data_IF_264104021850
#
_entry.id   IF_264104021850
#
_cell.length_a   1.000
_cell.length_b   1.000
_cell.length_c   1.000
_cell.angle_alpha   90.00
_cell.angle_beta   90.00
_cell.angle_gamma   90.00
#
_symmetry.space_group_name_H-M   'P 1'
#
loop_
_entity.id
_entity.type
_entity.pdbx_description
1 polymer ?
#
# COMPACT_ATOMS: atom_id res chain seq x y z
N UNK A 1 -17.25 4.11 11.06
CA UNK A 1 -16.53 5.38 10.84
C UNK A 1 -15.62 5.97 11.92
N UNK A 2 -14.46 6.06 11.58
CA UNK A 2 -14.14 7.00 12.75
C UNK A 2 -14.13 8.82 11.95
N UNK A 3 -13.66 9.60 13.11
CA UNK A 3 -13.31 11.24 12.45
C UNK A 3 -12.11 11.54 12.33
N UNK A 4 -11.89 11.57 11.60
CA UNK A 4 -10.26 12.44 11.25
C UNK A 4 -10.11 13.77 10.90
N UNK A 5 -9.77 14.97 11.33
CA UNK A 5 -9.52 15.96 11.26
C UNK A 5 -8.72 16.46 9.82
N UNK A 6 -7.94 15.32 9.32
CA UNK A 6 -6.89 15.46 8.50
C UNK A 6 -7.49 15.24 7.05
N UNK A 7 -8.98 14.40 6.95
CA UNK A 7 -9.62 14.41 5.84
C UNK A 7 -10.14 15.58 5.82
N UNK A 8 -10.97 16.94 6.35
CA UNK A 8 -11.89 17.77 6.37
C UNK A 8 -11.00 18.40 4.99
N UNK A 9 -9.45 18.43 4.67
CA UNK A 9 -8.71 19.55 3.83
C UNK A 9 -9.28 18.55 2.31
N UNK A 10 -9.49 17.12 2.21
CA UNK A 10 -9.78 16.81 1.27
C UNK A 10 -11.30 16.81 0.88
N UNK A 11 -11.91 16.75 1.89
CA UNK A 11 -13.60 17.01 2.05
C UNK A 11 -14.22 18.22 1.09
N UNK A 12 -13.48 19.42 1.64
CA UNK A 12 -13.72 20.77 1.61
C UNK A 12 -13.44 20.76 -0.06
N UNK A 13 -12.42 19.85 -0.60
CA UNK A 13 -12.34 19.80 -2.13
C UNK A 13 -12.98 18.72 -3.11
N UNK A 14 -13.89 18.22 -2.55
CA UNK A 14 -14.72 18.00 -3.44
C UNK A 14 -14.43 16.38 -3.26
N UNK A 15 -13.88 15.62 -2.22
CA UNK A 15 -12.96 14.40 -2.68
C UNK A 15 -14.30 13.50 -1.65
N UNK A 16 -14.24 12.28 -2.29
CA UNK A 16 -15.07 11.55 -1.48
C UNK A 16 -13.52 10.71 -0.96
N UNK A 17 -13.65 10.43 0.69
CA UNK A 17 -12.66 9.45 1.17
C UNK A 17 -14.00 8.58 1.57
N UNK A 18 -13.27 6.70 0.98
CA UNK A 18 -13.82 5.90 1.27
C UNK A 18 -12.81 4.41 1.65
N UNK A 19 -13.38 4.07 2.49
CA UNK A 19 -12.54 2.92 3.37
C UNK A 19 -13.16 1.63 3.25
N UNK A 20 -12.23 0.87 2.99
CA UNK A 20 -12.55 -0.44 2.44
C UNK A 20 -12.50 -1.42 3.88
N UNK A 21 -13.25 -2.54 4.34
CA UNK A 21 -13.19 -3.32 5.09
C UNK A 21 -12.95 -4.41 4.69
N UNK A 22 -12.04 -4.68 4.07
CA UNK A 22 -11.43 -6.16 3.65
C UNK A 22 -11.66 -6.76 4.41
N UNK A 23 -11.54 -8.28 3.83
CA UNK A 23 -11.21 -9.54 4.50
C UNK A 23 -9.86 -9.58 5.28
N UNK A 24 -9.15 -10.32 6.23
CA UNK A 24 -8.25 -9.68 6.64
C UNK A 24 -8.09 -8.81 7.91
N UNK A 25 -9.06 -7.59 7.89
CA UNK A 25 -9.72 -7.11 8.77
C UNK A 25 -10.01 -7.27 10.17
N UNK A 26 -10.16 -6.35 11.01
CA UNK A 26 -10.96 -7.08 12.13
C UNK A 26 -12.92 -6.80 12.24
N UNK A 27 -12.59 -5.66 11.08
CA UNK A 27 -14.47 -4.83 11.10
C UNK A 27 -15.17 -5.74 11.70
N UNK A 28 -15.55 -6.89 10.68
CA UNK A 28 -16.55 -7.88 11.04
C UNK A 28 -16.92 -8.50 11.98
N UNK A 29 -15.69 -9.23 12.78
CA UNK A 29 -14.98 -10.04 13.23
C UNK A 29 -13.87 -10.77 13.31
N UNK A 30 -13.42 -11.91 13.79
CA UNK A 30 -12.57 -12.95 13.77
C UNK A 30 -12.81 -13.86 12.39
N UNK A 31 -14.11 -14.16 12.26
CA UNK A 31 -13.98 -15.04 10.55
C UNK A 31 -13.98 -14.00 9.55
N UNK A 32 -14.32 -12.97 9.76
CA UNK A 32 -13.31 -11.82 8.55
C UNK A 32 -12.28 -11.55 8.62
N UNK A 33 -11.12 -11.89 9.54
CA UNK A 33 -10.04 -11.72 9.65
C UNK A 33 -9.53 -12.75 9.35
N UNK A 34 -9.83 -14.06 9.49
CA UNK A 34 -9.05 -15.12 9.25
C UNK A 34 -9.51 -15.50 7.52
N UNK A 35 -10.59 -15.45 7.09
CA UNK A 35 -10.60 -15.21 5.54
C UNK A 35 -9.40 -14.31 4.44
N UNK A 36 -8.84 -13.35 5.58
CA UNK A 36 -8.22 -12.78 4.90
C UNK A 36 -6.41 -12.94 5.44
N UNK A 37 -6.39 -14.11 5.61
CA UNK A 37 -5.28 -14.15 6.26
C UNK A 37 -4.56 -15.30 5.70
N UNK A 38 -2.77 -16.13 5.88
CA UNK A 38 -2.27 -17.41 5.39
C UNK A 38 -2.81 -17.75 3.52
N UNK A 39 -3.47 -18.57 3.78
CA UNK A 39 -3.29 -18.86 2.40
C UNK A 39 -5.12 -18.91 1.88
N UNK A 40 -5.75 -17.82 2.61
CA UNK A 40 -6.36 -17.01 2.10
C UNK A 40 -6.12 -15.10 1.92
N UNK A 41 -5.00 -15.21 2.45
CA UNK A 41 -4.89 -13.85 2.09
C UNK A 41 -5.18 -12.98 0.77
N UNK A 42 -5.17 -13.29 -0.53
CA UNK A 42 -5.64 -13.22 -1.59
C UNK A 42 -6.95 -12.52 -1.68
N UNK A 43 -7.85 -13.17 -0.59
CA UNK A 43 -8.83 -12.14 -0.41
C UNK A 43 -8.69 -10.54 0.03
N UNK A 44 -7.89 -10.80 0.58
CA UNK A 44 -7.64 -9.30 0.88
C UNK A 44 -7.24 -8.55 -0.18
N UNK A 45 -7.28 -8.72 -1.47
CA UNK A 45 -6.45 -7.83 -2.27
C UNK A 45 -7.58 -8.29 -3.58
N UNK A 46 -8.59 -9.42 -3.71
CA UNK A 46 -9.41 -9.16 -4.37
C UNK A 46 -10.85 -8.41 -4.09
N UNK A 47 -11.05 -7.84 -2.84
CA UNK A 47 -12.01 -7.37 -2.02
C UNK A 47 -11.88 -5.88 -2.27
N UNK A 48 -10.56 -5.35 -2.04
CA UNK A 48 -9.57 -4.42 -2.30
C UNK A 48 -10.24 -3.87 -3.85
N UNK A 49 -10.11 -4.17 -4.28
CA UNK A 49 -9.98 -4.49 -6.11
C UNK A 49 -11.72 -4.55 -6.48
N UNK A 50 -12.58 -5.03 -5.67
CA UNK A 50 -14.04 -5.41 -6.31
C UNK A 50 -14.39 -4.28 -5.37
N UNK A 51 -14.01 -3.81 -4.04
CA UNK A 51 -14.32 -2.39 -3.90
C UNK A 51 -14.25 -1.06 -4.17
N UNK A 52 -12.94 -1.15 -5.12
CA UNK A 52 -12.49 -0.28 -6.10
C UNK A 52 -13.51 -0.07 -7.88
N UNK A 53 -13.45 -1.51 -8.02
CA UNK A 53 -14.31 -1.56 -9.16
C UNK A 53 -15.64 -0.94 -8.97
N UNK A 54 -16.33 -1.47 -7.81
CA UNK A 54 -17.65 -0.83 -7.18
C UNK A 54 -18.26 0.44 -7.38
N UNK A 55 -16.49 1.20 -6.75
CA UNK A 55 -17.23 2.77 -7.13
C UNK A 55 -17.10 3.73 -8.51
N UNK A 56 -16.27 2.96 -9.62
CA UNK A 56 -16.11 2.94 -10.83
C UNK A 56 -17.88 2.86 -11.64
N UNK A 57 -18.28 1.40 -11.09
CA UNK A 57 -19.26 0.67 -11.80
C UNK A 57 -20.72 1.60 -11.60
N UNK A 58 -20.55 2.24 -10.01
CA UNK A 58 -21.80 3.19 -9.68
C UNK A 58 -21.56 4.26 -9.71
N UNK A 59 -20.88 4.70 -10.45
CA UNK A 59 -20.64 6.09 -10.86
C UNK A 59 -20.02 7.38 -9.95
N UNK A 60 -19.95 6.44 -8.70
CA UNK A 60 -19.38 7.52 -7.28
C UNK A 60 -17.90 7.99 -7.89
N UNK A 61 -17.23 7.86 -8.99
CA UNK A 61 -15.40 7.62 -9.30
C UNK A 61 -15.59 7.47 -10.86
N UNK A 62 -14.14 7.70 -11.72
CA UNK A 62 -14.38 7.01 -12.53
C UNK A 62 -12.62 6.71 -12.27
N UNK A 63 -11.88 6.12 -13.14
CA UNK A 63 -10.75 5.48 -13.00
C UNK A 63 -9.10 6.08 -13.43
N UNK A 64 -9.86 7.20 -14.10
CA UNK A 64 -8.74 8.46 -14.26
C UNK A 64 -8.85 9.29 -12.50
N UNK A 65 -10.13 9.29 -11.87
CA UNK A 65 -9.89 9.90 -10.59
C UNK A 65 -10.05 8.93 -9.30
N UNK A 66 -10.14 7.86 -9.52
CA UNK A 66 -9.69 6.22 -8.06
C UNK A 66 -8.36 6.59 -7.69
N UNK A 67 -7.94 7.16 -6.70
CA UNK A 67 -6.71 6.86 -5.94
C UNK A 67 -6.73 6.06 -4.98
N UNK A 68 -6.03 5.34 -4.65
CA UNK A 68 -5.78 4.23 -3.17
C UNK A 68 -4.97 4.65 -2.29
N UNK A 69 -4.45 4.60 -1.32
CA UNK A 69 -3.76 4.46 -0.43
C UNK A 69 -3.51 3.57 0.54
N UNK A 70 -2.55 3.14 0.93
CA UNK A 70 -2.47 2.01 1.99
C UNK A 70 -0.77 2.10 2.74
N UNK A 71 -0.69 1.85 4.21
CA UNK A 71 0.56 1.51 4.80
C UNK A 71 1.05 0.45 4.93
N UNK A 72 2.22 0.05 5.50
CA UNK A 72 2.77 -0.88 5.94
C UNK A 72 2.40 -2.68 5.45
N UNK A 73 1.45 -3.15 5.66
CA UNK A 73 0.53 -3.90 5.57
C UNK A 73 -0.39 -3.51 4.95
N UNK A 74 -1.06 -2.76 4.69
CA UNK A 74 -1.63 -1.80 3.27
C UNK A 74 -0.98 -1.13 2.44
N UNK A 75 0.36 -1.60 2.30
CA UNK A 75 1.00 -0.86 1.29
C UNK A 75 1.82 -2.12 0.56
N UNK A 76 1.66 -3.22 1.34
CA UNK A 76 1.65 -4.92 0.41
C UNK A 76 0.23 -5.03 0.20
N UNK A 77 -0.58 -4.53 0.22
CA UNK A 77 -2.20 -4.39 -0.28
C UNK A 77 -2.07 -3.62 -1.64
N UNK A 78 -1.37 -2.36 -1.29
CA UNK A 78 -1.43 -1.28 -2.86
C UNK A 78 -0.23 -1.80 -3.92
N UNK A 79 1.03 -2.82 -3.59
CA UNK A 79 1.46 -3.35 -4.74
C UNK A 79 0.75 -4.57 -5.14
N UNK A 80 0.29 -5.29 -4.35
CA UNK A 80 -0.27 -6.35 -4.51
C UNK A 80 -1.68 -6.07 -5.61
N UNK A 81 -2.28 -5.17 -5.59
CA UNK A 81 -3.61 -4.42 -6.09
C UNK A 81 -3.11 -4.32 -7.79
N UNK A 82 -2.21 -3.82 -7.47
CA UNK A 82 -1.34 -2.70 -9.01
C UNK A 82 -0.96 -3.48 -9.75
N UNK A 83 -0.31 -4.81 -9.51
CA UNK A 83 0.32 -6.05 -9.78
C UNK A 83 -1.18 -6.58 -10.47
N UNK A 84 -2.22 -6.78 -9.73
CA UNK A 84 -3.54 -7.55 -10.57
C UNK A 84 -4.11 -7.00 -10.96
N UNK A 85 -4.41 -5.55 -10.85
CA UNK A 85 -5.50 -4.15 -11.43
C UNK A 85 -4.94 -3.14 -11.56
N UNK A 86 -3.60 -2.69 -12.51
CA UNK A 86 -2.72 -1.51 -12.69
C UNK A 86 -3.75 -0.76 -12.87
N UNK A 87 -4.87 -1.36 -13.89
CA UNK A 87 -5.65 0.02 -14.78
C UNK A 87 -6.96 0.73 -13.38
N UNK A 88 -6.99 0.23 -12.81
CA UNK A 88 -8.15 0.58 -12.06
C UNK A 88 -7.97 1.97 -11.22
N UNK A 89 -6.49 1.89 -11.04
CA UNK A 89 -5.86 2.90 -9.84
C UNK A 89 -5.48 4.28 -10.98
N UNK A 90 -5.88 5.52 -10.83
CA UNK A 90 -5.26 6.71 -11.22
C UNK A 90 -3.70 6.83 -10.21
N UNK A 91 -3.79 6.85 -9.48
CA UNK A 91 -2.56 6.79 -8.57
C UNK A 91 -2.50 6.00 -7.33
N UNK A 92 -1.49 5.62 -6.44
CA UNK A 92 -1.47 5.25 -5.38
C UNK A 92 -0.49 6.02 -4.61
N UNK A 93 -0.73 6.02 -3.15
CA UNK A 93 0.18 6.18 -2.02
C UNK A 93 0.26 4.94 -1.37
N UNK A 94 1.60 4.76 -1.00
CA UNK A 94 2.28 3.14 -0.42
C UNK A 94 3.44 3.85 0.66
N UNK A 95 2.45 4.16 1.86
CA UNK A 95 3.39 4.39 3.40
C UNK A 95 3.97 3.01 4.21
N UNK A 96 5.20 2.89 4.20
CA UNK A 96 6.67 2.25 4.51
C UNK A 96 5.94 0.91 4.27
N UNK A 97 6.04 0.37 3.11
CA UNK A 97 5.23 -0.44 2.82
C UNK A 97 6.05 -2.19 2.50
N UNK A 98 4.98 -2.43 3.07
CA UNK A 98 6.18 -4.05 3.14
C UNK A 98 5.76 -4.77 1.71
N UNK A 99 6.75 -4.75 0.84
CA UNK A 99 6.61 -4.90 -0.83
C UNK A 99 7.58 -6.03 -1.40
N UNK A 100 8.58 -6.23 -0.31
CA UNK A 100 9.68 -7.23 -0.39
C UNK A 100 9.30 -8.73 0.61
N UNK A 101 8.10 -8.91 0.04
CA UNK A 101 7.88 -10.44 1.07
C UNK A 101 8.54 -11.27 1.44
N UNK A 102 8.56 -12.09 0.41
CA UNK A 102 10.03 -13.43 0.23
C UNK A 102 11.27 -12.84 1.17
N UNK A 103 11.70 -11.93 0.66
CA UNK A 103 13.40 -11.35 1.28
C UNK A 103 12.88 -11.15 2.61
N UNK A 104 12.19 -11.04 3.32
CA UNK A 104 11.89 -10.32 4.56
C UNK A 104 11.23 -11.38 5.38
N UNK A 105 10.01 -12.32 5.08
CA UNK A 105 9.89 -13.15 5.71
C UNK A 105 10.51 -14.51 5.60
N UNK A 106 11.54 -14.69 4.71
CA UNK A 106 12.95 -15.93 5.00
C UNK A 106 14.29 -15.49 5.71
N UNK A 107 13.92 -14.15 6.55
CA UNK A 107 15.10 -13.66 7.66
C UNK A 107 14.08 -13.48 8.78
N UNK A 108 14.45 -14.72 9.75
CA UNK A 108 14.09 -14.66 10.96
C UNK A 108 14.76 -13.64 11.97
N UNK A 109 15.92 -13.23 11.46
CA UNK A 109 16.66 -12.47 12.39
C UNK A 109 16.08 -10.75 12.25
N UNK A 110 15.18 -10.36 11.39
CA UNK A 110 14.01 -9.31 11.09
C UNK A 110 13.22 -8.88 12.44
N UNK A 111 12.89 -7.68 13.30
CA UNK A 111 12.07 -7.60 14.42
C UNK A 111 10.90 -8.74 13.90
N UNK A 112 10.14 -7.97 13.02
CA UNK A 112 9.04 -8.96 12.85
C UNK A 112 8.97 -10.33 12.46
N UNK A 113 9.55 -10.65 11.69
CA UNK A 113 9.70 -11.81 10.39
C UNK A 113 8.66 -13.04 11.60
N UNK A 114 9.44 -13.47 12.38
CA UNK A 114 8.98 -14.93 13.13
C UNK A 114 7.52 -14.49 13.90
N UNK A 115 7.35 -13.36 14.46
CA UNK A 115 5.97 -12.92 15.03
C UNK A 115 5.01 -13.13 14.01
N UNK A 116 4.68 -12.60 12.28
CA UNK A 116 4.07 -12.45 11.04
C UNK A 116 3.81 -13.77 10.55
N UNK A 117 4.87 -15.17 10.91
CA UNK A 117 4.03 -15.91 10.09
C UNK A 117 2.84 -16.89 10.81
N UNK A 118 2.39 -16.31 11.89
CA UNK A 118 0.79 -16.36 12.21
C UNK A 118 -0.07 -15.36 10.94
N UNK A 119 0.76 -14.27 10.73
CA UNK A 119 -0.15 -13.97 10.03
C UNK A 119 -0.19 -14.06 8.20
N UNK A 120 0.98 -14.38 8.35
CA UNK A 120 1.77 -14.49 6.34
C UNK A 120 1.72 -16.13 6.13
N UNK A 121 2.18 -16.72 6.81
CA UNK A 121 2.63 -18.28 6.61
C UNK A 121 3.83 -18.21 7.02
N UNK A 122 4.63 -19.19 7.32
CA UNK A 122 5.70 -19.51 7.46
C UNK A 122 6.68 -20.18 6.44
N UNK A 123 7.55 -19.29 6.11
CA UNK A 123 7.91 -19.51 4.38
C UNK A 123 8.95 -21.11 4.21
N UNK A 124 9.41 -21.41 5.26
CA UNK A 124 10.11 -22.79 5.79
C UNK A 124 9.59 -23.73 5.53
N UNK A 125 8.00 -23.91 5.23
CA UNK A 125 6.96 -24.60 4.74
C UNK A 125 6.58 -24.53 3.31
N UNK A 126 7.17 -24.79 2.49
CA UNK A 126 6.71 -24.57 0.83
C UNK A 126 5.05 -24.80 0.78
N UNK A 127 4.14 -24.84 1.10
CA UNK A 127 3.19 -24.29 0.60
C UNK A 127 2.80 -23.02 0.59
N UNK A 128 3.27 -22.44 1.67
CA UNK A 128 3.56 -21.02 2.71
C UNK A 128 4.44 -20.54 1.61
N UNK A 129 5.26 -20.78 0.98
CA UNK A 129 6.33 -20.36 0.41
C UNK A 129 5.52 -19.89 -0.77
N UNK A 130 5.54 -20.89 -1.50
CA UNK A 130 4.73 -20.83 -3.27
C UNK A 130 3.32 -19.88 -3.06
N UNK A 131 2.25 -20.04 -1.81
CA UNK A 131 1.61 -19.05 -2.13
C UNK A 131 2.01 -17.45 -1.53
N UNK A 132 2.73 -17.48 -0.93
CA UNK A 132 3.26 -15.70 -0.73
C UNK A 132 3.89 -15.53 -2.19
N UNK A 133 4.89 -16.32 -2.58
CA UNK A 133 5.84 -15.88 -3.81
C UNK A 133 4.25 -15.55 -4.85
N UNK A 134 3.02 -16.22 -4.85
CA UNK A 134 2.27 -15.71 -5.72
C UNK A 134 1.36 -14.30 -5.71
N UNK A 135 1.87 -13.66 -4.72
CA UNK A 135 1.63 -12.44 -4.58
C UNK A 135 2.15 -11.39 -4.16
N UNK A 136 3.77 -11.32 -3.46
CA UNK A 136 4.51 -10.87 -2.86
C UNK A 136 4.84 -9.86 -4.05
N UNK A 137 4.83 -8.44 -4.03
CA UNK A 137 4.63 -7.44 -4.91
C UNK A 137 5.87 -7.22 -5.95
N UNK A 138 7.04 -7.36 -5.10
CA UNK A 138 8.37 -7.25 -5.23
C UNK A 138 8.57 -8.32 -6.50
N UNK A 139 8.50 -9.51 -6.28
CA UNK A 139 8.47 -10.52 -7.11
C UNK A 139 7.70 -10.95 -8.63
N UNK A 140 6.57 -10.28 -8.04
CA UNK A 140 5.85 -10.20 -8.90
C UNK A 140 5.72 -9.16 -9.85
N UNK A 141 6.37 -7.85 -10.21
CA UNK A 141 6.53 -6.94 -11.29
C UNK A 141 6.61 -7.22 -12.78
N UNK A 142 6.67 -6.89 -13.40
CA UNK A 142 6.02 -7.11 -14.45
C UNK A 142 6.29 -6.01 -15.74
N UNK A 143 7.27 -6.30 -17.01
CA UNK A 143 6.64 -5.08 -18.01
C UNK A 143 5.49 -4.60 -18.40
N UNK A 144 4.54 -3.52 -17.50
CA UNK A 144 3.47 -2.76 -17.92
C UNK A 144 3.53 -1.41 -17.60
N UNK A 145 2.42 -1.05 -17.93
CA UNK A 145 1.66 0.27 -17.37
C UNK A 145 1.53 -0.09 -15.78
N UNK A 146 1.66 0.97 -14.99
CA UNK A 146 1.48 1.16 -13.39
C UNK A 146 0.65 2.48 -13.63
N UNK A 147 -0.10 2.33 -12.54
CA UNK A 147 -0.74 4.13 -12.03
C UNK A 147 0.81 5.02 -11.14
N UNK A 148 0.75 6.20 -11.69
CA UNK A 148 1.27 6.84 -10.53
C UNK A 148 1.27 6.46 -8.98
N UNK A 149 2.52 6.66 -8.43
CA UNK A 149 3.53 5.99 -7.67
C UNK A 149 3.62 6.80 -6.75
N UNK A 150 3.36 7.25 -5.22
CA UNK A 150 4.29 7.86 -4.41
C UNK A 150 4.49 6.55 -3.23
N UNK A 151 5.83 6.59 -2.93
CA UNK A 151 6.10 5.69 -1.94
C UNK A 151 6.84 6.24 -0.96
N UNK A 152 7.05 6.20 0.30
CA UNK A 152 7.21 7.36 1.36
C UNK A 152 7.25 6.37 2.66
N UNK A 153 8.42 6.14 3.25
CA UNK A 153 9.47 5.81 3.92
C UNK A 153 10.48 6.42 5.04
N UNK A 154 11.10 5.92 5.56
CA UNK A 154 12.22 5.94 6.20
C UNK A 154 13.59 5.32 6.59
N UNK A 155 14.08 5.67 6.49
CA UNK A 155 15.89 5.55 6.63
C UNK A 155 15.86 4.54 8.24
N UNK A 156 15.38 5.15 9.15
CA UNK A 156 15.14 4.69 10.34
C UNK A 156 14.08 3.78 10.90
N UNK A 157 13.29 3.10 10.00
CA UNK A 157 12.23 1.99 9.73
C UNK A 157 12.63 0.95 10.56
N UNK A 158 11.98 0.65 11.84
CA UNK A 158 12.21 -0.67 12.78
C UNK A 158 11.25 -1.39 12.11
N UNK A 159 10.16 -1.85 11.48
CA UNK A 159 9.41 -2.73 11.74
C UNK A 159 9.38 -3.06 9.74
N UNK A 160 9.23 -1.97 9.05
CA UNK A 160 9.28 -2.58 7.44
C UNK A 160 10.88 -1.50 6.98
N UNK A 161 11.74 -2.16 6.68
CA UNK A 161 13.45 -1.76 6.41
C UNK A 161 12.95 -0.98 5.08
N UNK A 162 13.44 0.37 5.33
CA UNK A 162 13.49 0.69 4.11
C UNK A 162 14.10 0.51 2.61
N UNK A 163 14.86 -0.67 2.84
CA UNK A 163 15.71 -1.18 1.40
C UNK A 163 14.30 -1.83 1.06
N UNK A 164 13.32 -2.11 1.72
CA UNK A 164 11.94 -3.20 0.60
C UNK A 164 11.55 -2.22 -0.21
N UNK A 165 10.94 -0.67 0.09
CA UNK A 165 10.26 0.12 -0.83
C UNK A 165 11.50 0.69 -1.60
N UNK A 166 12.76 1.24 -1.44
CA UNK A 166 14.36 1.59 -2.14
C UNK A 166 14.47 0.33 -3.40
N UNK A 167 14.34 -0.76 -3.33
CA UNK A 167 14.47 -2.00 -4.24
C UNK A 167 13.12 -1.88 -4.98
N UNK A 168 12.07 -1.98 -4.58
CA UNK A 168 10.77 -2.44 -5.27
C UNK A 168 10.59 -1.29 -6.41
N UNK A 169 10.87 0.19 -5.99
CA UNK A 169 11.00 1.45 -6.47
C UNK A 169 11.93 1.34 -7.83
N UNK A 170 13.30 1.03 -7.40
CA UNK A 170 14.35 0.94 -8.31
C UNK A 170 13.70 -0.60 -9.41
N UNK A 171 13.74 -1.56 -9.10
CA UNK A 171 12.98 -2.59 -9.99
C UNK A 171 11.60 -1.99 -10.90
N UNK A 172 10.54 -1.48 -10.14
CA UNK A 172 9.70 -0.67 -10.85
C UNK A 172 10.31 -0.11 -11.70
N UNK A 173 11.06 0.80 -12.04
CA UNK A 173 11.45 1.52 -12.77
C UNK A 173 11.96 1.38 -13.98
N UNK A 174 12.92 0.05 -13.62
CA UNK A 174 13.27 -0.80 -15.01
C UNK A 174 12.23 -1.75 -15.76
N UNK A 175 11.32 -1.61 -15.19
CA UNK A 175 9.83 -2.48 -15.91
C UNK A 175 8.82 -1.28 -16.49
N UNK A 176 8.51 -0.45 -16.00
CA UNK A 176 7.42 0.65 -15.86
C UNK A 176 7.04 0.89 -17.37
N UNK A 177 6.34 0.84 -18.43
CA UNK A 177 6.50 0.79 -19.44
C UNK A 177 5.59 2.35 -19.81
N UNK A 178 5.21 2.98 -19.11
CA UNK A 178 4.87 3.96 -18.79
C UNK A 178 4.89 5.47 -18.22
N UNK A 179 4.93 6.81 -18.50
CA UNK A 179 5.74 7.85 -18.31
C UNK A 179 5.23 8.46 -16.84
N UNK A 180 4.10 7.70 -16.14
CA UNK A 180 3.61 8.24 -15.01
C UNK A 180 4.63 8.26 -13.65
N UNK A 181 4.01 9.76 -13.25
CA UNK A 181 5.69 9.61 -11.81
C UNK A 181 5.86 8.26 -11.26
N UNK A 182 6.39 8.20 -10.70
CA UNK A 182 7.40 7.03 -9.90
C UNK A 182 8.02 7.39 -8.74
N UNK A 183 7.77 8.05 -7.51
CA UNK A 183 8.65 8.56 -7.13
C UNK A 183 8.59 8.16 -5.44
N UNK A 184 10.11 8.03 -4.85
CA UNK A 184 10.14 7.94 -3.59
C UNK A 184 10.73 8.92 -2.29
N UNK A 185 9.70 9.53 -1.02
CA UNK A 185 10.32 10.01 -0.39
C UNK A 185 11.08 8.88 0.58
N UNK A 186 12.03 9.59 0.76
CA UNK A 186 12.98 8.32 1.94
C UNK A 186 13.50 9.55 3.09
N UNK A 187 13.15 9.45 4.36
CA UNK A 187 13.28 10.13 5.80
C UNK A 187 14.75 9.82 5.96
N UNK A 188 15.76 10.72 6.03
CA UNK A 188 16.72 10.21 6.46
C UNK A 188 17.29 10.71 8.17
N UNK A 189 16.26 11.35 8.29
CA UNK A 189 16.31 12.25 10.10
C UNK A 189 15.74 11.13 10.57
N UNK A 190 15.70 11.34 11.77
CA UNK A 190 14.84 10.41 13.28
C UNK A 190 13.33 10.15 12.71
N UNK A 191 12.87 9.50 11.73
CA UNK A 191 11.14 9.36 11.55
C UNK A 191 11.15 7.88 11.43
N UNK A 192 10.49 7.48 12.47
CA UNK A 192 10.33 5.91 11.99
C UNK A 192 9.21 5.46 11.43
N UNK A 193 8.80 4.31 12.15
CA UNK A 193 7.71 3.61 10.88
C UNK A 193 6.20 4.31 10.75
N UNK A 194 6.02 4.97 12.07
CA UNK A 194 4.94 6.15 11.65
C UNK A 194 5.49 7.58 11.81
N UNK A 195 6.26 7.87 11.11
CA UNK A 195 6.78 9.37 10.39
C UNK A 195 7.57 9.94 11.61
N UNK A 196 7.71 11.33 11.30
CA UNK A 196 8.07 12.24 12.29
C UNK A 196 7.51 12.14 13.75
N UNK A 197 7.87 12.54 14.84
CA UNK A 197 7.59 12.28 16.06
C UNK A 197 6.70 13.83 16.40
N UNK A 198 7.18 14.90 15.30
CA UNK A 198 6.39 16.41 15.57
C UNK A 198 5.17 16.27 15.18
N UNK A 199 4.23 16.84 16.05
CA UNK A 199 3.08 16.75 15.37
C UNK A 199 2.43 18.13 13.84
N UNK A 200 3.55 19.41 13.80
CA UNK A 200 4.05 19.78 12.77
C UNK A 200 4.20 19.07 11.57
N UNK A 201 5.26 18.27 11.76
CA UNK A 201 6.35 17.83 11.11
C UNK A 201 5.34 16.63 10.23
N UNK A 202 4.30 15.83 11.35
CA UNK A 202 3.60 15.14 10.70
C UNK A 202 2.38 15.41 9.79
N UNK A 203 2.02 16.94 9.85
CA UNK A 203 1.32 17.53 9.29
C UNK A 203 1.36 17.88 7.89
N UNK A 204 2.63 18.23 8.04
CA UNK A 204 3.82 18.62 6.77
C UNK A 204 3.99 17.72 5.86
N UNK A 205 4.25 16.33 6.23
CA UNK A 205 4.17 15.13 5.70
C UNK A 205 2.69 14.83 4.65
N UNK A 206 1.41 14.83 5.67
CA UNK A 206 0.62 14.65 5.66
C UNK A 206 0.03 15.14 4.05
N UNK A 207 0.43 16.97 4.42
CA UNK A 207 -0.05 17.61 3.38
C UNK A 207 0.61 17.51 1.94
N UNK A 208 1.93 16.95 1.98
CA UNK A 208 2.90 16.71 0.76
C UNK A 208 2.21 15.91 0.26
N UNK A 209 1.43 14.89 1.03
CA UNK A 209 0.88 13.44 0.60
C UNK A 209 -0.18 13.49 -0.19
N UNK A 210 -0.93 14.87 0.47
CA UNK A 210 -2.33 14.78 0.06
C UNK A 210 -2.59 15.89 -1.38
N UNK A 211 -1.50 16.70 -0.88
CA UNK A 211 -1.17 17.61 -2.28
C UNK A 211 -0.89 16.80 -3.69
N UNK A 212 0.44 15.65 -3.24
CA UNK A 212 0.56 14.66 -4.57
C UNK A 212 -0.82 14.49 -5.27
N UNK A 213 -1.81 13.36 -4.32
CA UNK A 213 -2.23 12.93 -4.41
C UNK A 213 -3.61 13.73 -5.70
N UNK A 214 -3.97 14.91 -4.90
CA UNK A 214 -5.11 15.60 -5.60
C UNK A 214 -4.31 15.82 -6.63
N UNK A 215 -3.49 16.40 -7.50
CA UNK A 215 -2.31 16.95 -8.11
C UNK A 215 -2.82 15.50 -9.17
N UNK A 216 -3.02 14.86 -8.61
CA UNK A 216 -2.99 13.47 -9.80
C UNK A 216 -4.18 13.32 -10.27
N UNK A 217 -5.44 13.82 -9.72
CA UNK A 217 -6.76 14.00 -10.60
C UNK A 217 -6.68 15.11 -10.63
N UNK A 218 -5.95 16.24 -10.70
CA UNK A 218 -6.28 17.82 -11.96
C UNK A 218 -6.47 18.37 -10.34
N UNK A 219 -6.33 18.62 -8.90
CA UNK A 219 -7.06 19.22 -8.45
C UNK A 219 -5.79 19.90 -8.09
N UNK A 220 -6.00 21.32 -7.64
CA UNK A 220 -4.49 22.29 -7.71
C UNK A 220 -4.66 23.18 -6.46
N UNK A 221 -6.16 23.59 -6.18
CA UNK A 221 -6.71 24.34 -5.42
C UNK A 221 -6.90 23.99 -3.90
#
# INVERSE_FOLDING_TARGET
PTFSSERLSLLDRGVIWATAHVRGSQTLGEAWRQDGMLMKKKNTFTDFIDCGQFLVDNQWTSKDRLVAEGGSAGGLLMGAVVNMQPDLFRAIHSAVPFVDVMNTMMDASLPLTVGEYLEWGDPNEKPAFDYMMSYSPYDNLEAKAYPATLITTSFNDSQVMYWEPAKYIAKLRTLKTDDRELLLECKLEAAGHGGASGRYDRWKDRAFQMAWMLGQVGITE
#
